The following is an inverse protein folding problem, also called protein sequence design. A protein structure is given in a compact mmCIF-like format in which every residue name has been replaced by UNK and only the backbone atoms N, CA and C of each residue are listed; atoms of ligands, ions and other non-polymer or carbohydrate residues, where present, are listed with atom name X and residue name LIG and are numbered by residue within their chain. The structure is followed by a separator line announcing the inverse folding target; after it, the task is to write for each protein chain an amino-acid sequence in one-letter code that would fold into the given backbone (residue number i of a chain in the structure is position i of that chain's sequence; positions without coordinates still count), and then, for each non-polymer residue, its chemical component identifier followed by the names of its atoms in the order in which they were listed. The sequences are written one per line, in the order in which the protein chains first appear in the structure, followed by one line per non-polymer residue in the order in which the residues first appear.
data_IF_728466340003
#
_entry.id   IF_728466340003
#
_cell.length_a   1.000
_cell.length_b   1.000
_cell.length_c   1.000
_cell.angle_alpha   90.00
_cell.angle_beta   90.00
_cell.angle_gamma   90.00
#
_symmetry.space_group_name_H-M   'P 1'
#
loop_
_entity.id
_entity.type
_entity.pdbx_description
1 polymer ?
#
# COMPACT_ATOMS: atom_id res chain seq x y z
N UNK A 1 -21.38 -6.09 2.20
CA UNK A 1 -20.99 -6.25 3.63
C UNK A 1 -21.47 -6.59 4.69
N UNK A 2 -21.89 -5.19 5.33
CA UNK A 2 -22.40 -5.44 7.15
C UNK A 2 -23.45 -5.94 7.20
N UNK A 3 -24.82 -5.52 6.04
CA UNK A 3 -26.05 -5.55 5.48
C UNK A 3 -26.50 -7.03 5.51
N UNK A 4 -25.55 -7.51 4.51
CA UNK A 4 -25.84 -9.11 3.92
C UNK A 4 -25.22 -9.69 5.11
N UNK A 5 -24.75 -9.78 6.22
CA UNK A 5 -24.17 -10.78 6.81
C UNK A 5 -25.26 -10.49 8.32
N UNK A 6 -26.27 -8.99 8.64
CA UNK A 6 -27.22 -8.82 9.43
C UNK A 6 -29.00 -8.99 8.61
N UNK A 7 -29.02 -9.16 7.83
CA UNK A 7 -30.38 -9.15 7.19
C UNK A 7 -31.16 -10.36 7.42
N UNK A 8 -31.82 -10.78 7.58
CA UNK A 8 -32.62 -11.74 7.83
C UNK A 8 -32.39 -12.65 9.41
N UNK A 9 -31.53 -12.17 9.78
CA UNK A 9 -30.53 -12.68 11.10
C UNK A 9 -31.43 -12.64 12.07
N UNK A 10 -31.81 -13.10 13.40
CA UNK A 10 -31.91 -12.69 14.61
C UNK A 10 -30.85 -13.14 15.38
N UNK A 11 -30.46 -12.18 16.33
CA UNK A 11 -29.28 -12.58 17.22
C UNK A 11 -29.41 -12.34 18.56
N UNK A 12 -29.12 -13.28 19.81
CA UNK A 12 -29.53 -13.70 21.14
C UNK A 12 -28.52 -12.31 21.78
N UNK A 13 -27.10 -11.82 21.45
CA UNK A 13 -26.63 -11.05 21.90
C UNK A 13 -26.31 -9.74 21.34
N UNK A 14 -25.55 -8.88 21.82
CA UNK A 14 -24.58 -7.85 21.22
C UNK A 14 -23.22 -8.30 20.86
N UNK A 15 -22.65 -9.15 21.15
CA UNK A 15 -21.61 -10.02 20.81
C UNK A 15 -21.67 -10.51 19.70
N UNK A 16 -23.26 -11.27 19.52
CA UNK A 16 -22.99 -12.00 18.47
C UNK A 16 -23.36 -11.21 17.23
N UNK A 17 -23.97 -10.60 17.60
CA UNK A 17 -24.31 -8.85 16.52
C UNK A 17 -22.92 -8.68 16.12
N UNK A 18 -22.24 -7.95 16.59
CA UNK A 18 -20.78 -7.66 16.73
C UNK A 18 -19.64 -8.52 15.90
N UNK A 19 -20.14 -9.41 15.63
CA UNK A 19 -19.01 -10.71 15.09
C UNK A 19 -19.94 -10.43 13.91
N UNK A 20 -20.66 -10.56 13.66
CA UNK A 20 -21.20 -10.98 11.94
C UNK A 20 -21.11 -9.25 11.83
N UNK A 21 -21.50 -8.57 12.35
CA UNK A 21 -21.06 -6.94 11.64
C UNK A 21 -19.67 -6.92 11.55
N UNK A 22 -18.71 -6.85 12.36
CA UNK A 22 -17.16 -7.14 12.26
C UNK A 22 -17.26 -7.96 10.61
N UNK A 23 -17.07 -9.44 10.71
CA UNK A 23 -17.05 -9.87 9.48
C UNK A 23 -17.64 -9.09 8.71
N UNK A 24 -18.67 -8.80 8.51
CA UNK A 24 -19.06 -8.12 7.27
C UNK A 24 -18.38 -6.98 7.06
N UNK A 25 -18.11 -6.01 7.84
CA UNK A 25 -17.17 -4.59 7.69
C UNK A 25 -15.68 -5.38 7.41
N UNK A 26 -15.39 -6.41 7.73
CA UNK A 26 -13.60 -7.17 7.25
C UNK A 26 -13.83 -7.22 5.58
N UNK A 27 -14.96 -8.23 5.37
CA UNK A 27 -14.71 -8.94 4.10
C UNK A 27 -15.39 -7.57 3.06
N UNK A 28 -15.84 -6.80 3.45
CA UNK A 28 -16.50 -6.03 2.20
C UNK A 28 -15.51 -4.32 2.60
N UNK A 29 -14.22 -4.49 3.41
CA UNK A 29 -13.52 -3.11 3.56
C UNK A 29 -12.99 -3.11 2.26
N UNK A 30 -13.04 -2.10 1.38
CA UNK A 30 -12.14 -1.49 0.69
C UNK A 30 -11.82 -0.40 0.54
N UNK A 31 -10.35 -0.23 0.10
CA UNK A 31 -9.89 1.48 0.56
C UNK A 31 -8.88 1.69 1.84
N UNK A 32 -8.41 2.94 2.54
CA UNK A 32 -7.97 3.30 3.35
C UNK A 32 -9.42 3.70 4.58
N UNK A 33 -10.12 4.09 4.12
CA UNK A 33 -11.63 4.48 4.48
C UNK A 33 -12.11 3.13 5.23
N UNK A 34 -12.26 2.17 3.85
CA UNK A 34 -12.80 1.11 4.66
C UNK A 34 -11.92 0.26 5.54
N UNK A 35 -10.69 0.29 5.82
CA UNK A 35 -10.30 0.14 6.76
C UNK A 35 -10.22 0.88 8.26
N UNK A 36 -9.98 1.93 8.31
CA UNK A 36 -10.20 3.04 9.11
C UNK A 36 -11.81 2.72 9.89
N UNK A 37 -12.67 2.17 8.81
CA UNK A 37 -13.96 2.02 9.49
C UNK A 37 -14.62 0.73 10.13
N UNK A 38 -14.06 -0.29 9.81
CA UNK A 38 -13.36 -1.55 10.22
C UNK A 38 -12.53 -1.42 11.40
N UNK A 39 -11.39 -0.92 11.29
CA UNK A 39 -10.60 -0.85 12.56
C UNK A 39 -11.39 -0.09 13.52
N UNK A 40 -12.36 1.22 13.25
CA UNK A 40 -13.15 1.48 14.28
C UNK A 40 -14.12 0.46 15.23
N UNK A 41 -14.96 -0.18 14.11
CA UNK A 41 -15.90 -1.46 14.57
C UNK A 41 -15.02 -2.07 15.47
N UNK A 42 -14.11 -2.45 15.30
CA UNK A 42 -13.19 -3.41 15.91
C UNK A 42 -12.52 -3.01 17.29
N UNK A 43 -12.59 -1.73 17.42
CA UNK A 43 -11.97 -1.48 18.60
C UNK A 43 -13.18 -0.88 19.48
N UNK A 44 -14.63 -0.86 18.78
CA UNK A 44 -15.81 -0.60 19.41
C UNK A 44 -16.21 -1.75 20.30
N UNK A 45 -16.74 -2.89 19.18
CA UNK A 45 -17.59 -4.01 19.74
C UNK A 45 -17.04 -4.48 21.02
N UNK A 46 -15.83 -4.57 21.05
CA UNK A 46 -15.40 -5.42 22.24
C UNK A 46 -15.88 -4.69 23.59
N UNK A 47 -15.99 -3.15 23.53
CA UNK A 47 -16.60 -2.75 24.68
C UNK A 47 -17.71 -2.96 25.34
N UNK A 48 -18.98 -3.39 24.32
CA UNK A 48 -20.20 -3.89 24.39
C UNK A 48 -20.70 -4.41 24.54
N UNK A 49 -19.83 -6.26 23.55
CA UNK A 49 -20.66 -7.12 23.28
C UNK A 49 -21.32 -7.86 24.51
N UNK A 50 -20.55 -7.74 26.00
CA UNK A 50 -20.90 -8.75 26.94
C UNK A 50 -21.85 -7.97 27.53
N UNK A 51 -22.09 -6.94 27.34
CA UNK A 51 -23.33 -5.74 28.04
C UNK A 51 -24.74 -6.45 27.66
N UNK A 52 -25.97 -6.34 28.75
CA UNK A 52 -27.26 -6.13 28.84
C UNK A 52 -27.67 -5.14 28.19
N UNK A 53 -27.06 -3.85 28.70
CA UNK A 53 -27.98 -2.81 28.13
C UNK A 53 -26.36 -1.89 28.57
N UNK A 54 -25.84 -1.13 27.08
CA UNK A 54 -25.28 -0.09 27.31
C UNK A 54 -25.55 1.28 27.95
N UNK A 55 -24.72 1.54 28.70
CA UNK A 55 -24.86 2.81 29.50
C UNK A 55 -23.87 4.16 28.72
N UNK A 56 -24.45 5.25 28.72
CA UNK A 56 -23.75 6.63 28.24
C UNK A 56 -22.46 6.60 28.23
N UNK A 57 -21.76 6.51 29.67
CA UNK A 57 -20.21 6.60 30.40
C UNK A 57 -19.58 5.25 28.68
N UNK A 58 -19.93 4.26 29.39
CA UNK A 58 -19.58 2.83 28.52
C UNK A 58 -19.63 3.05 27.16
N UNK A 59 -20.84 3.41 26.34
CA UNK A 59 -21.15 3.86 25.00
C UNK A 59 -19.66 5.09 24.25
N UNK A 60 -19.65 6.15 25.63
CA UNK A 60 -18.28 6.77 25.39
C UNK A 60 -16.83 6.21 25.20
N UNK A 61 -16.62 5.41 26.53
CA UNK A 61 -15.48 4.51 26.47
C UNK A 61 -15.57 3.72 24.97
N UNK A 62 -16.40 3.04 24.45
CA UNK A 62 -16.52 2.08 23.26
C UNK A 62 -16.15 3.11 21.95
N UNK A 63 -17.00 4.22 22.21
CA UNK A 63 -16.28 5.05 20.89
C UNK A 63 -14.75 5.70 20.86
N UNK A 64 -13.87 5.51 22.07
CA UNK A 64 -12.50 6.21 22.26
C UNK A 64 -11.66 5.14 21.51
N UNK A 65 -12.44 3.44 22.43
CA UNK A 65 -11.73 2.77 21.88
C UNK A 65 -11.88 2.27 20.33
N UNK A 66 -12.96 2.58 19.71
CA UNK A 66 -12.88 2.62 18.18
C UNK A 66 -12.18 3.32 17.65
N UNK A 67 -11.86 4.84 18.22
CA UNK A 67 -11.02 5.23 17.20
C UNK A 67 -9.70 5.39 17.88
N UNK A 68 -8.81 4.70 18.53
CA UNK A 68 -7.76 4.40 19.10
C UNK A 68 -7.05 3.23 18.20
N UNK A 69 -7.85 2.13 17.70
CA UNK A 69 -7.90 1.01 16.75
C UNK A 69 -7.90 1.39 15.46
N UNK A 70 -9.04 2.46 15.12
CA UNK A 70 -9.38 3.14 13.80
C UNK A 70 -7.23 3.90 13.56
N UNK A 71 -6.89 4.18 14.04
CA UNK A 71 -5.74 5.04 14.25
C UNK A 71 -4.55 4.23 14.14
N UNK A 72 -5.14 2.56 15.01
CA UNK A 72 -3.45 1.69 14.35
C UNK A 72 -3.92 1.24 13.21
N UNK A 73 -5.11 0.90 12.55
CA UNK A 73 -5.21 0.69 11.37
C UNK A 73 -4.50 1.03 10.05
N UNK A 74 -3.79 2.28 10.51
CA UNK A 74 -3.36 2.96 9.44
C UNK A 74 -1.37 3.34 9.81
N UNK A 75 -0.59 3.00 8.91
CA UNK A 75 0.73 3.00 8.68
C UNK A 75 1.23 4.54 9.64
N UNK A 76 0.74 5.24 8.32
CA UNK A 76 0.77 6.90 8.06
C UNK A 76 -0.25 7.68 8.29
N UNK A 77 -1.16 7.93 9.55
CA UNK A 77 -2.34 8.77 9.78
C UNK A 77 -1.96 10.22 9.64
N UNK A 78 -3.15 10.84 8.46
CA UNK A 78 -2.77 12.19 8.35
C UNK A 78 -3.86 12.61 8.68
N UNK A 79 -3.78 14.06 9.37
CA UNK A 79 -4.15 15.39 9.66
C UNK A 79 -5.18 15.57 8.60
N UNK A 80 -6.57 16.37 8.93
CA UNK A 80 -7.41 16.40 7.60
C UNK A 80 -8.21 15.34 6.97
N UNK A 81 -8.51 14.07 7.79
CA UNK A 81 -9.03 13.40 7.21
C UNK A 81 -9.87 12.46 8.29
N UNK A 82 -11.00 11.46 7.90
CA UNK A 82 -11.80 11.03 8.30
C UNK A 82 -11.36 10.47 9.83
N UNK A 83 -9.71 10.28 10.57
CA UNK A 83 -9.86 10.12 11.42
C UNK A 83 -9.86 11.12 12.44
N UNK A 84 -9.56 12.65 12.28
CA UNK A 84 -9.83 13.62 12.83
C UNK A 84 -11.80 13.74 13.33
N UNK A 85 -12.31 13.31 12.30
CA UNK A 85 -13.51 13.01 12.72
C UNK A 85 -14.41 12.49 13.09
N UNK A 86 -13.76 11.02 13.15
CA UNK A 86 -13.91 9.63 14.37
C UNK A 86 -13.25 10.42 15.73
N UNK A 87 -11.88 10.79 15.62
CA UNK A 87 -11.17 11.81 17.37
C UNK A 87 -12.13 12.62 17.62
N UNK A 88 -12.67 13.75 17.22
CA UNK A 88 -13.80 14.53 17.47
C UNK A 88 -14.82 14.44 17.97
N UNK A 89 -15.36 13.12 17.73
CA UNK A 89 -16.70 12.87 18.25
C UNK A 89 -16.62 12.21 19.32
N UNK A 90 -15.17 11.04 18.91
CA UNK A 90 -15.54 9.91 20.44
C UNK A 90 -14.48 10.57 21.29
N UNK A 91 -13.88 11.47 21.68
CA UNK A 91 -13.63 12.56 23.14
C UNK A 91 -14.65 13.36 22.78
N UNK A 92 -15.18 14.15 22.48
CA UNK A 92 -16.80 14.19 22.57
C UNK A 92 -17.57 13.89 23.06
N UNK A 93 -18.06 12.79 22.71
CA UNK A 93 -19.00 12.02 23.24
C UNK A 93 -18.57 11.38 25.01
N UNK A 94 -17.44 10.52 25.25
CA UNK A 94 -16.56 10.27 25.62
C UNK A 94 -16.74 11.64 27.15
N UNK A 95 -16.38 12.89 26.67
CA UNK A 95 -16.55 13.65 27.69
C UNK A 95 -18.14 14.03 28.42
N UNK A 96 -18.58 14.14 27.31
CA UNK A 96 -20.33 14.16 27.81
C UNK A 96 -20.75 13.25 28.23
N UNK A 97 -20.56 12.33 28.40
CA UNK A 97 -21.42 11.05 28.78
C UNK A 97 -20.87 10.97 30.26
N UNK A 98 -19.88 11.09 30.80
CA UNK A 98 -19.73 11.45 32.08
C UNK A 98 -20.03 12.57 32.93
N UNK A 99 -21.07 13.64 32.60
CA UNK A 99 -21.89 14.47 32.78
C UNK A 99 -23.52 14.28 32.48
N UNK A 100 -23.86 13.64 31.66
CA UNK A 100 -25.23 13.70 30.58
C UNK A 100 -25.26 12.30 31.02
N UNK A 101 -26.52 11.68 31.33
CA UNK A 101 -26.71 10.08 30.63
C UNK A 101 -27.82 9.46 29.86
N UNK A 102 -28.42 10.75 29.01
CA UNK A 102 -29.17 10.70 28.22
C UNK A 102 -28.36 10.64 26.64
N UNK A 103 -28.25 9.50 25.89
CA UNK A 103 -26.95 9.12 25.07
C UNK A 103 -28.01 10.05 23.91
N UNK A 104 -28.97 10.58 23.75
CA UNK A 104 -29.82 11.17 22.49
C UNK A 104 -28.68 12.75 22.68
N UNK A 105 -29.02 12.95 23.76
CA UNK A 105 -28.07 14.63 23.76
C UNK A 105 -26.78 14.66 24.00
N UNK A 106 -25.86 13.27 24.58
CA UNK A 106 -24.80 13.05 24.14
C UNK A 106 -23.92 12.92 22.70
N UNK A 107 -24.68 12.51 21.73
CA UNK A 107 -24.86 12.06 20.57
C UNK A 107 -24.85 13.10 19.61
N UNK A 108 -25.84 14.26 19.69
CA UNK A 108 -26.08 15.78 19.50
C UNK A 108 -24.96 16.51 19.37
N UNK A 109 -24.83 16.63 20.51
CA UNK A 109 -23.93 17.16 20.88
C UNK A 109 -21.58 16.72 20.10
N UNK A 110 -21.81 15.61 20.60
CA UNK A 110 -20.84 15.07 19.85
C UNK A 110 -20.90 15.30 18.17
N UNK A 111 -22.01 15.36 17.46
CA UNK A 111 -22.16 15.19 16.17
C UNK A 111 -21.58 16.70 16.40
N UNK A 112 -21.85 17.47 16.55
CA UNK A 112 -21.78 19.10 16.11
C UNK A 112 -19.97 19.41 16.39
N UNK A 113 -19.52 18.57 17.22
CA UNK A 113 -17.85 18.51 17.27
C UNK A 113 -17.34 17.70 16.07
N UNK A 114 -18.35 16.49 15.86
CA UNK A 114 -17.61 15.74 14.56
C UNK A 114 -17.77 16.44 13.53
N UNK A 115 -18.44 17.57 12.88
CA UNK A 115 -18.99 18.43 12.20
C UNK A 115 -18.13 19.73 12.03
N UNK A 116 -17.50 20.20 13.20
CA UNK A 116 -16.55 21.12 12.92
C UNK A 116 -14.93 20.51 12.50
N UNK A 117 -15.00 19.48 12.95
CA UNK A 117 -13.63 18.88 12.52
C UNK A 117 -13.88 18.50 11.24
N UNK A 118 -15.06 17.83 10.23
CA UNK A 118 -14.80 17.93 8.70
C UNK A 118 -14.44 19.33 8.11
N UNK A 119 -15.51 20.26 8.62
CA UNK A 119 -15.44 21.69 8.01
C UNK A 119 -14.08 22.24 8.21
N UNK A 120 -12.91 21.78 8.90
CA UNK A 120 -11.55 22.16 9.46
C UNK A 120 -10.97 21.16 8.16
N UNK A 121 -10.96 20.19 7.82
CA UNK A 121 -10.25 19.48 7.28
C UNK A 121 -9.53 20.07 6.28
N UNK A 122 -10.26 20.62 5.17
CA UNK A 122 -9.53 21.41 4.24
C UNK A 122 -8.29 22.45 4.86
N UNK A 123 -8.40 23.01 5.98
CA UNK A 123 -7.55 24.00 6.62
C UNK A 123 -6.26 23.04 7.04
N UNK A 124 -6.60 21.47 7.06
CA UNK A 124 -5.24 20.65 7.83
C UNK A 124 -4.48 19.71 6.02
N UNK A 125 -5.44 20.35 5.11
CA UNK A 125 -4.89 19.14 4.03
C UNK A 125 -5.17 20.13 2.90
N UNK A 126 -3.88 20.97 2.02
CA UNK A 126 -4.05 21.46 1.11
C UNK A 126 -4.45 21.28 -0.23
N UNK A 127 -5.12 19.58 -0.85
CA UNK A 127 -5.57 19.53 -1.38
C UNK A 127 -6.83 19.25 -1.12
N UNK A 128 -7.43 19.19 -0.42
CA UNK A 128 -8.53 19.45 -0.24
C UNK A 128 -8.97 21.01 0.53
N UNK A 129 -7.79 21.71 0.29
CA UNK A 129 -8.45 23.75 0.42
C UNK A 129 -8.27 24.12 -1.43
N UNK A 130 -7.21 23.32 -1.98
CA UNK A 130 -7.39 23.64 -3.49
C UNK A 130 -8.91 22.96 -4.21
N UNK A 131 -9.07 22.09 -3.53
CA UNK A 131 -10.30 21.64 -4.13
C UNK A 131 -11.67 22.18 -3.86
N UNK A 132 -11.54 22.56 -2.66
CA UNK A 132 -12.75 23.68 -1.93
C UNK A 132 -13.50 22.62 -1.57
N UNK A 133 -13.21 21.02 -1.13
CA UNK A 133 -14.36 20.25 -0.41
C UNK A 133 -13.53 19.48 0.64
N UNK A 134 -14.24 18.99 1.63
CA UNK A 134 -14.16 18.63 2.75
C UNK A 134 -13.62 16.99 2.29
N UNK A 135 -12.97 16.13 3.33
CA UNK A 135 -12.29 14.60 3.32
C UNK A 135 -14.17 13.84 3.10
N UNK A 136 -14.13 13.32 2.05
CA UNK A 136 -14.70 12.32 1.84
C UNK A 136 -15.31 11.18 2.72
N UNK A 137 -14.43 10.55 3.25
CA UNK A 137 -14.41 9.40 4.14
C UNK A 137 -14.93 10.18 5.25
N UNK A 138 -14.41 11.55 6.11
CA UNK A 138 -15.02 12.28 6.80
C UNK A 138 -16.46 12.16 7.03
N UNK A 139 -17.02 12.97 5.92
CA UNK A 139 -18.72 13.01 5.50
C UNK A 139 -19.19 11.89 5.39
N UNK A 140 -18.57 10.47 4.96
CA UNK A 140 -19.45 9.43 5.05
C UNK A 140 -18.75 8.96 6.81
N UNK A 141 -18.01 9.22 7.56
CA UNK A 141 -18.48 8.75 8.77
C UNK A 141 -19.58 9.59 9.82
N UNK A 142 -19.86 10.72 9.27
CA UNK A 142 -20.42 11.90 10.12
C UNK A 142 -22.04 11.41 9.76
N UNK A 143 -22.62 11.44 8.12
CA UNK A 143 -23.46 10.89 7.63
C UNK A 143 -23.77 9.36 8.26
N UNK A 144 -22.76 8.33 8.85
CA UNK A 144 -23.02 7.15 9.72
C UNK A 144 -23.61 7.87 11.03
N UNK A 145 -23.19 8.85 11.54
CA UNK A 145 -23.20 9.35 12.95
C UNK A 145 -24.91 9.66 12.77
N UNK A 146 -24.51 10.56 12.00
CA UNK A 146 -26.54 11.32 12.00
C UNK A 146 -27.20 10.30 11.75
N UNK A 147 -27.58 9.19 10.74
CA UNK A 147 -28.21 7.65 11.08
C UNK A 147 -27.72 7.32 12.20
N UNK A 148 -27.46 7.14 13.04
CA UNK A 148 -27.47 6.67 14.66
C UNK A 148 -28.15 7.51 15.82
N UNK A 149 -28.19 8.98 15.48
CA UNK A 149 -28.87 9.84 16.01
C UNK A 149 -30.53 10.11 16.00
N UNK A 150 -30.17 10.25 14.20
CA UNK A 150 -32.13 9.37 14.06
C UNK A 150 -32.98 8.39 14.70
N UNK A 151 -32.06 7.49 14.40
CA UNK A 151 -32.70 6.14 14.72
C UNK A 151 -32.87 5.95 16.26
N UNK A 152 -31.92 6.58 16.85
CA UNK A 152 -31.73 6.74 18.64
C UNK A 152 -33.39 7.87 18.81
N UNK A 153 -33.66 8.99 18.16
CA UNK A 153 -34.89 9.65 18.26
C UNK A 153 -35.85 9.04 18.06
N UNK A 154 -36.08 8.55 16.94
CA UNK A 154 -36.91 7.11 16.47
C UNK A 154 -37.46 6.11 17.76
N UNK A 155 -36.68 5.77 18.38
CA UNK A 155 -37.04 4.63 19.10
C UNK A 155 -37.56 5.87 20.53
N UNK A 156 -37.33 7.00 20.84
CA UNK A 156 -37.83 7.95 22.29
C UNK A 156 -39.35 8.30 21.74
N UNK A 157 -39.90 7.82 20.30
CA UNK A 157 -41.58 7.99 19.89
C UNK A 157 -42.24 6.49 20.16
N UNK A 158 -42.55 6.68 21.09
CA UNK A 158 -43.45 5.57 21.87
C UNK A 158 -44.85 5.34 21.06
N UNK A 159 -45.35 4.20 20.24
CA UNK A 159 -46.24 4.58 20.01
C UNK A 159 -48.08 4.72 20.45
N UNK A 160 -47.95 4.43 21.72
CA UNK A 160 -48.77 4.47 22.63
C UNK A 160 -49.16 6.00 23.21
N UNK A 161 -48.50 6.85 23.05
CA UNK A 161 -48.54 8.33 23.77
C UNK A 161 -49.44 9.20 22.94
N UNK A 162 -50.36 9.17 23.22
CA UNK A 162 -51.12 10.21 22.48
C UNK A 162 -50.46 11.43 23.26
N UNK A 163 -49.88 12.48 22.93
CA UNK A 163 -49.93 14.09 22.97
C UNK A 163 -49.85 15.44 22.13
N UNK A 164 -50.31 16.06 21.37
CA UNK A 164 -50.27 17.66 21.85
C UNK A 164 -49.60 17.95 21.26
N UNK A 165 -49.38 18.87 20.28
CA UNK A 165 -48.27 20.13 19.60
C UNK A 165 -47.95 21.14 20.64
N UNK A 166 -46.88 20.74 20.96
CA UNK A 166 -46.36 22.05 21.23
C UNK A 166 -44.34 21.38 20.82
N UNK A 167 -44.46 22.59 18.83
CA UNK A 167 -43.40 23.04 18.23
C UNK A 167 -42.31 23.51 19.05
N UNK A 168 -41.34 22.78 19.82
CA UNK A 168 -40.08 23.19 20.40
C UNK A 168 -39.36 23.16 18.79
N UNK A 169 -38.64 24.30 18.26
CA UNK A 169 -38.23 24.22 16.65
C UNK A 169 -36.80 23.56 17.20
N UNK A 170 -37.04 22.48 16.45
CA UNK A 170 -35.90 21.02 16.67
C UNK A 170 -34.77 21.85 14.98
N UNK A 171 -34.12 22.64 15.50
CA UNK A 171 -32.91 22.90 14.45
C UNK A 171 -32.49 21.84 13.82
N UNK A 172 -33.26 21.54 12.12
CA UNK A 172 -32.67 20.25 11.29
C UNK A 172 -31.31 20.71 11.13
N UNK A 173 -30.35 19.43 11.07
CA UNK A 173 -29.19 19.73 10.50
C UNK A 173 -28.91 19.92 9.32
N UNK A 174 -28.81 21.22 8.58
CA UNK A 174 -28.76 21.46 7.25
C UNK A 174 -27.69 20.38 6.82
N UNK A 175 -28.54 19.40 6.06
CA UNK A 175 -27.92 18.42 5.29
C UNK A 175 -27.06 18.80 3.67
N UNK A 176 -25.48 19.02 4.09
CA UNK A 176 -24.92 18.77 2.60
C UNK A 176 -24.86 18.11 2.24
N UNK A 177 -26.03 18.56 0.71
CA UNK A 177 -26.36 17.90 0.01
C UNK A 177 -24.95 18.19 -1.73
N UNK A 178 -23.83 17.58 -1.38
CA UNK A 178 -22.73 18.07 -2.69
C UNK A 178 -23.58 17.02 -3.70
N UNK A 179 -23.70 17.74 -5.09
CA UNK A 179 -24.12 17.35 -6.03
C UNK A 179 -22.95 16.85 -6.92
N UNK A 180 -22.58 15.54 -6.91
CA UNK A 180 -20.83 14.97 -7.31
C UNK A 180 -21.03 14.93 -8.91
N UNK A 181 -20.69 15.28 -9.59
CA UNK A 181 -20.56 15.69 -10.94
C UNK A 181 -19.83 14.72 -11.93
N UNK A 182 -18.87 13.99 -11.00
CA UNK A 182 -18.04 12.55 -11.71
C UNK A 182 -17.88 11.83 -10.86
N UNK A 183 -17.98 10.68 -11.04
CA UNK A 183 -17.22 9.59 -9.96
C UNK A 183 -16.54 8.66 -10.19
N UNK A 184 -15.29 8.94 -10.48
CA UNK A 184 -14.55 7.04 -10.72
C UNK A 184 -13.11 7.08 -9.11
N UNK A 185 -13.91 6.41 -8.84
CA UNK A 185 -12.96 6.06 -7.55
C UNK A 185 -11.86 4.26 -8.20
N UNK A 186 -10.99 4.31 -8.39
CA UNK A 186 -9.44 3.30 -8.60
C UNK A 186 -9.26 3.02 -7.44
N UNK A 187 -10.13 1.95 -6.78
CA UNK A 187 -9.76 0.73 -5.91
C UNK A 187 -8.80 0.02 -6.79
N UNK A 188 -7.46 -0.26 -6.62
CA UNK A 188 -6.74 -1.15 -7.33
C UNK A 188 -6.27 -2.27 -5.62
N UNK A 189 -6.89 -3.53 -5.58
CA UNK A 189 -6.98 -4.27 -4.68
C UNK A 189 -5.63 -5.35 -5.64
N UNK A 190 -4.24 -4.80 -5.80
CA UNK A 190 -3.51 -6.17 -5.77
C UNK A 190 -3.13 -7.30 -5.24
N UNK A 191 -4.04 -8.13 -5.89
CA UNK A 191 -3.72 -9.42 -5.52
C UNK A 191 -1.87 -10.09 -6.47
N UNK A 192 -1.22 -10.29 -5.91
CA UNK A 192 0.23 -10.74 -6.72
C UNK A 192 -0.12 -12.32 -6.63
N UNK A 193 0.21 -12.46 -7.93
CA UNK A 193 0.24 -14.13 -8.04
C UNK A 193 1.63 -13.92 -8.62
N UNK A 194 2.83 -14.64 -7.60
CA UNK A 194 3.88 -14.60 -7.93
C UNK A 194 4.69 -16.02 -8.01
N UNK A 195 4.71 -16.29 -9.57
CA UNK A 195 4.65 -17.97 -10.32
C UNK A 195 6.80 -17.83 -10.05
N UNK A 196 6.58 -18.61 -8.85
CA UNK A 196 8.53 -18.94 -8.20
C UNK A 196 9.38 -19.33 -9.34
N UNK A 197 10.56 -19.02 -9.86
CA UNK A 197 11.58 -18.74 -10.71
C UNK A 197 12.33 -20.51 -9.93
N UNK A 198 12.76 -21.23 -10.96
CA UNK A 198 13.46 -22.71 -10.16
C UNK A 198 14.64 -22.41 -10.45
N UNK A 199 15.47 -22.80 -9.54
CA UNK A 199 16.78 -22.40 -9.34
C UNK A 199 17.27 -23.68 -9.38
N UNK A 200 18.25 -24.11 -10.25
CA UNK A 200 18.57 -25.35 -9.97
C UNK A 200 20.27 -25.39 -9.42
N UNK A 201 20.84 -26.07 -8.24
CA UNK A 201 21.83 -26.38 -7.81
C UNK A 201 22.73 -27.20 -8.30
N UNK A 202 23.70 -27.51 -8.88
CA UNK A 202 23.95 -28.81 -9.90
C UNK A 202 24.94 -28.99 -8.43
N UNK A 203 25.55 -28.59 -7.31
CA UNK A 203 26.46 -28.81 -5.89
C UNK A 203 25.67 -27.51 -5.19
N UNK A 204 25.29 -28.22 -3.69
CA UNK A 204 25.38 -27.32 -2.42
C UNK A 204 23.45 -26.23 -2.18
N UNK A 205 22.90 -27.58 -3.03
CA UNK A 205 21.16 -27.76 -2.59
C UNK A 205 20.96 -27.22 -1.24
N UNK A 206 21.73 -27.67 -0.06
CA UNK A 206 21.52 -27.55 1.67
C UNK A 206 22.36 -26.55 1.62
N UNK A 207 22.76 -25.60 1.16
CA UNK A 207 23.60 -24.55 1.09
C UNK A 207 22.46 -23.31 2.59
N UNK A 208 23.18 -22.87 3.38
CA UNK A 208 22.53 -21.99 4.48
C UNK A 208 22.51 -20.41 3.73
N UNK A 209 21.21 -19.87 4.29
CA UNK A 209 20.93 -18.59 3.72
C UNK A 209 19.40 -17.80 3.37
N UNK A 210 18.65 -16.90 4.29
CA UNK A 210 17.59 -16.43 3.85
C UNK A 210 16.74 -16.17 2.67
N UNK A 211 17.96 -16.12 1.49
CA UNK A 211 17.78 -15.63 0.19
C UNK A 211 19.21 -16.34 -0.53
N UNK A 212 18.62 -16.26 -2.22
CA UNK A 212 19.37 -16.64 -2.69
C UNK A 212 21.02 -16.28 -3.16
N UNK A 213 21.00 -14.88 -2.59
CA UNK A 213 22.40 -13.85 -2.37
C UNK A 213 23.21 -14.28 -1.61
N UNK A 214 22.46 -14.59 -0.32
CA UNK A 214 23.44 -15.38 0.83
C UNK A 214 23.71 -16.68 0.64
N UNK A 215 23.01 -17.49 0.16
CA UNK A 215 23.27 -18.65 -0.37
C UNK A 215 24.03 -19.59 -1.06
N UNK A 216 24.63 -18.33 -2.13
CA UNK A 216 25.20 -17.96 -2.97
C UNK A 216 26.58 -17.62 -2.36
N UNK A 217 26.72 -16.62 -1.61
CA UNK A 217 27.88 -16.11 -1.41
C UNK A 217 28.54 -17.46 -0.13
N UNK A 218 27.57 -17.83 0.83
CA UNK A 218 28.01 -19.32 1.49
C UNK A 218 28.57 -20.53 0.99
N UNK A 219 27.64 -20.73 -0.29
CA UNK A 219 28.07 -21.83 -1.40
C UNK A 219 29.41 -21.90 -1.72
N UNK A 220 30.01 -20.44 -2.42
CA UNK A 220 30.95 -20.08 -2.55
C UNK A 220 32.47 -19.85 -1.40
N UNK A 221 31.68 -19.57 -0.12
CA UNK A 221 32.52 -19.56 1.15
C UNK A 221 33.10 -21.02 1.18
N UNK A 222 31.88 -22.09 0.89
CA UNK A 222 32.51 -23.49 0.91
C UNK A 222 33.15 -23.84 0.00
N UNK A 223 33.62 -23.52 -1.05
CA UNK A 223 34.18 -23.87 -2.18
C UNK A 223 33.59 -24.70 -3.49
N UNK A 224 32.06 -24.52 -3.43
CA UNK A 224 31.61 -24.90 -4.47
C UNK A 224 32.19 -23.86 -5.65
N UNK A 225 31.94 -25.00 -6.70
CA UNK A 225 32.97 -24.41 -8.13
C UNK A 225 31.58 -24.36 -9.01
N UNK A 226 30.19 -24.69 -9.14
CA UNK A 226 29.04 -25.11 -10.17
C UNK A 226 28.02 -23.50 -9.48
N UNK A 227 27.95 -23.25 -10.61
CA UNK A 227 26.97 -21.79 -10.78
C UNK A 227 25.55 -22.44 -10.40
N UNK A 228 24.62 -21.99 -9.61
CA UNK A 228 23.42 -21.77 -9.83
C UNK A 228 22.87 -21.97 -10.99
N UNK A 229 21.72 -22.51 -11.81
CA UNK A 229 21.35 -21.94 -13.38
C UNK A 229 19.72 -21.52 -13.21
N UNK A 230 19.48 -21.02 -13.47
CA UNK A 230 17.67 -20.81 -13.71
C UNK A 230 17.36 -21.26 -14.74
N UNK A 231 16.22 -22.34 -14.32
CA UNK A 231 15.12 -22.51 -15.26
C UNK A 231 14.28 -21.62 -15.73
N UNK A 232 14.03 -21.36 -17.22
CA UNK A 232 12.73 -20.34 -17.75
C UNK A 232 11.89 -20.97 -17.12
N UNK A 233 10.56 -20.19 -16.75
CA UNK A 233 9.12 -20.86 -16.58
C UNK A 233 8.71 -21.06 -18.18
N UNK A 234 8.54 -22.22 -17.89
CA UNK A 234 7.26 -22.88 -19.16
C UNK A 234 6.24 -22.07 -19.20
N UNK A 235 5.42 -21.80 -20.89
CA UNK A 235 4.61 -21.06 -20.77
C UNK A 235 3.30 -21.89 -20.21
N UNK A 236 2.93 -22.75 -19.58
CA UNK A 236 2.14 -23.58 -18.81
C UNK A 236 1.64 -23.26 -17.94
N UNK A 237 3.06 -22.59 -17.07
CA UNK A 237 2.90 -22.31 -15.44
C UNK A 237 1.53 -20.72 -15.75
N UNK A 238 2.41 -19.82 -16.37
CA UNK A 238 2.19 -18.26 -16.79
C UNK A 238 0.24 -18.41 -17.50
N UNK A 239 0.22 -19.49 -18.41
CA UNK A 239 -1.09 -19.71 -18.93
C UNK A 239 -2.03 -20.46 -17.84
N UNK A 240 -1.57 -21.05 -16.07
CA UNK A 240 -2.26 -21.47 -14.85
C UNK A 240 -2.47 -19.77 -14.39
N UNK A 241 -1.76 -19.52 -14.14
CA UNK A 241 -1.92 -18.08 -13.60
C UNK A 241 -2.43 -16.98 -13.79
N UNK A 242 -2.43 -16.74 -15.24
CA UNK A 242 -3.22 -16.30 -16.04
C UNK A 242 -5.03 -16.57 -15.82
N UNK A 243 -4.97 -17.71 -15.67
CA UNK A 243 -6.59 -18.23 -15.82
C UNK A 243 -7.20 -17.92 -14.17
N UNK A 244 -6.02 -18.41 -13.54
CA UNK A 244 -6.69 -18.18 -12.03
C UNK A 244 -6.98 -17.07 -11.90
N UNK A 245 -6.46 -15.58 -11.75
CA UNK A 245 -6.08 -14.38 -11.86
C UNK A 245 -7.72 -13.80 -12.70
N UNK A 246 -7.51 -14.63 -13.57
CA UNK A 246 -8.48 -14.04 -14.61
C UNK A 246 -9.98 -14.68 -14.09
N UNK A 247 -10.08 -15.26 -13.12
CA UNK A 247 -11.36 -15.65 -12.26
C UNK A 247 -11.84 -14.89 -11.46
N UNK A 248 -11.00 -14.09 -10.68
CA UNK A 248 -11.35 -13.21 -10.24
C UNK A 248 -11.17 -11.78 -10.13
N UNK A 249 -10.74 -11.34 -11.56
CA UNK A 249 -10.26 -10.00 -12.20
C UNK A 249 -10.48 -10.06 -14.13
N UNK A 250 -11.02 -8.93 -14.05
CA UNK A 250 -11.22 -8.60 -15.56
C UNK A 250 -9.70 -8.54 -16.86
N UNK A 251 -8.85 -8.06 -15.97
CA UNK A 251 -7.44 -7.97 -16.30
C UNK A 251 -6.21 -8.14 -15.49
N UNK A 252 -5.31 -9.12 -16.50
CA UNK A 252 -3.96 -9.34 -15.17
C UNK A 252 -3.11 -8.56 -15.97
N UNK A 253 -2.09 -7.78 -15.78
CA UNK A 253 -0.60 -7.42 -15.15
C UNK A 253 0.59 -8.15 -15.13
N UNK A 254 0.65 -8.57 -16.21
CA UNK A 254 2.27 -9.79 -15.74
C UNK A 254 2.92 -8.97 -16.29
N UNK A 255 4.39 -8.68 -14.75
CA UNK A 255 5.08 -8.27 -15.31
C UNK A 255 6.55 -9.04 -15.10
N UNK A 256 7.33 -9.28 -15.83
CA UNK A 256 8.53 -10.24 -15.93
C UNK A 256 9.88 -9.99 -15.86
N UNK A 257 10.80 -10.26 -15.89
CA UNK A 257 12.28 -10.23 -16.39
C UNK A 257 12.55 -9.40 -17.64
N UNK A 258 13.72 -8.64 -17.99
CA UNK A 258 14.00 -8.20 -19.33
C UNK A 258 14.29 -9.89 -20.09
N UNK A 259 14.01 -9.53 -21.46
CA UNK A 259 13.26 -10.82 -22.39
C UNK A 259 15.42 -11.04 -22.93
N UNK A 260 16.09 -10.33 -22.38
CA UNK A 260 17.40 -9.91 -23.02
C UNK A 260 18.21 -10.69 -21.79
N UNK A 261 17.73 -11.15 -20.53
CA UNK A 261 18.75 -11.12 -19.33
C UNK A 261 17.46 -13.09 -19.01
N UNK A 262 16.46 -13.28 -19.25
CA UNK A 262 15.93 -14.79 -19.55
C UNK A 262 15.15 -14.04 -20.18
N UNK A 263 14.38 -15.83 -20.96
CA UNK A 263 13.46 -16.40 -21.90
C UNK A 263 11.51 -16.12 -20.94
N UNK A 264 11.98 -15.45 -19.81
CA UNK A 264 10.32 -15.71 -18.93
C UNK A 264 9.59 -14.48 -19.62
N UNK A 265 10.27 -13.52 -20.49
CA UNK A 265 8.48 -12.86 -21.60
C UNK A 265 8.61 -13.58 -22.69
N UNK A 266 9.39 -14.27 -23.61
CA UNK A 266 9.07 -14.99 -24.75
C UNK A 266 7.98 -15.81 -24.26
N UNK A 267 8.11 -16.68 -23.04
CA UNK A 267 7.25 -17.69 -22.08
C UNK A 267 6.14 -17.10 -21.69
N UNK A 268 6.14 -16.02 -20.89
CA UNK A 268 5.05 -15.02 -20.91
C UNK A 268 3.68 -14.98 -21.98
N UNK A 269 3.94 -14.24 -23.10
CA UNK A 269 4.21 -14.01 -24.22
C UNK A 269 3.05 -14.80 -24.66
N UNK A 270 3.47 -16.27 -24.98
CA UNK A 270 3.11 -17.31 -25.49
C UNK A 270 2.00 -17.92 -24.51
N UNK A 271 2.53 -17.59 -23.42
CA UNK A 271 0.79 -18.26 -22.46
C UNK A 271 0.00 -16.67 -22.50
N UNK A 272 0.37 -15.86 -23.07
CA UNK A 272 -1.00 -14.62 -23.25
C UNK A 272 -1.54 -14.64 -24.63
N UNK A 273 -0.42 -15.02 -25.53
CA UNK A 273 -1.00 -15.36 -26.97
C UNK A 273 -2.36 -16.31 -26.99
N UNK A 274 -2.92 -16.44 -25.83
CA UNK A 274 -3.97 -17.15 -25.78
C UNK A 274 -5.57 -16.13 -25.25
N UNK A 275 -4.63 -14.58 -26.29
CA UNK A 275 -5.61 -13.99 -25.79
C UNK A 275 -5.76 -12.59 -25.12
N UNK A 276 -5.19 -11.14 -25.16
CA UNK A 276 -5.85 -9.76 -24.53
C UNK A 276 -4.72 -8.80 -25.17
N UNK A 277 -5.01 -8.16 -26.03
CA UNK A 277 -4.06 -7.39 -26.88
C UNK A 277 -4.66 -5.63 -25.97
N UNK A 278 -4.73 -5.17 -25.07
CA UNK A 278 -5.57 -4.14 -24.82
C UNK A 278 -4.37 -3.46 -23.76
N UNK A 279 -3.66 -4.44 -22.84
CA UNK A 279 -3.03 -3.99 -21.72
C UNK A 279 -1.75 -3.92 -22.50
N UNK A 280 -1.14 -5.05 -23.44
CA UNK A 280 0.41 -4.80 -24.18
C UNK A 280 0.53 -3.41 -24.50
N UNK A 281 -0.52 -2.20 -25.10
CA UNK A 281 -0.39 -1.22 -25.32
C UNK A 281 -0.13 -0.41 -24.13
N UNK A 282 -0.67 -0.36 -23.01
CA UNK A 282 -0.57 0.42 -21.80
C UNK A 282 1.04 -0.08 -21.47
N UNK A 283 1.52 -0.97 -21.09
CA UNK A 283 2.83 -1.42 -20.83
C UNK A 283 3.83 -0.90 -21.60
N UNK A 284 3.76 -1.49 -23.16
CA UNK A 284 4.64 -0.70 -23.74
C UNK A 284 4.79 0.78 -24.19
N UNK A 285 4.00 1.54 -23.37
CA UNK A 285 3.75 2.79 -23.46
C UNK A 285 4.92 3.68 -22.24
N UNK A 286 4.87 2.33 -21.35
CA UNK A 286 5.38 3.10 -20.08
C UNK A 286 7.00 2.13 -19.91
N UNK A 287 6.97 1.25 -20.72
CA UNK A 287 8.74 0.60 -20.54
C UNK A 287 9.92 1.49 -21.08
N UNK A 288 8.99 2.30 -22.44
CA UNK A 288 10.16 3.40 -22.80
C UNK A 288 10.25 4.73 -21.53
N UNK A 289 9.87 4.65 -20.67
CA UNK A 289 9.69 6.14 -19.33
C UNK A 289 10.70 5.38 -18.43
N UNK A 290 10.85 4.06 -18.09
CA UNK A 290 11.45 3.25 -17.19
C UNK A 290 13.05 3.20 -17.51
N UNK A 291 13.93 3.85 -16.13
CA UNK A 291 15.34 4.10 -16.59
C UNK A 291 16.10 2.98 -15.59
N UNK A 292 16.30 2.37 -15.95
CA UNK A 292 17.83 1.37 -14.61
C UNK A 292 19.08 1.93 -14.89
N UNK A 293 19.82 2.50 -12.93
CA UNK A 293 20.89 2.27 -13.37
C UNK A 293 21.63 1.26 -11.97
N UNK A 294 22.29 0.47 -12.44
CA UNK A 294 22.96 -0.68 -11.86
C UNK A 294 24.66 -0.70 -11.20
N UNK A 295 24.87 -0.67 -10.20
CA UNK A 295 26.40 -1.17 -9.86
C UNK A 295 26.61 -2.58 -9.66
N UNK A 296 27.39 -3.27 -10.78
CA UNK A 296 27.83 -5.09 -10.70
C UNK A 296 29.37 -5.55 -10.88
N UNK A 297 29.91 -6.14 -10.16
CA UNK A 297 30.64 -6.42 -10.33
C UNK A 297 31.66 -7.05 -11.79
N UNK A 298 32.37 -6.25 -12.07
CA UNK A 298 33.19 -6.62 -13.53
C UNK A 298 33.48 -7.79 -13.97
N UNK A 299 34.01 -8.71 -13.02
CA UNK A 299 34.44 -9.97 -13.13
C UNK A 299 33.15 -11.25 -13.21
N UNK A 300 32.99 -11.91 -14.13
CA UNK A 300 32.36 -13.32 -14.06
C UNK A 300 32.63 -13.49 -12.29
N UNK A 301 32.05 -13.24 -11.16
CA UNK A 301 32.51 -12.80 -9.81
C UNK A 301 31.99 -14.38 -9.32
N UNK A 302 31.63 -15.56 -10.28
CA UNK A 302 31.58 -17.14 -9.96
C UNK A 302 32.99 -17.29 -10.52
N UNK A 303 33.21 -17.03 -11.81
CA UNK A 303 34.81 -17.70 -12.42
C UNK A 303 35.49 -17.12 -12.02
N UNK A 304 35.97 -17.31 -11.17
CA UNK A 304 37.73 -16.85 -11.30
C UNK A 304 39.09 -17.50 -11.92
N UNK A 305 39.07 -17.45 -13.65
CA UNK A 305 40.48 -17.28 -14.26
C UNK A 305 40.88 -16.76 -14.25
N UNK A 306 42.42 -16.56 -13.46
CA UNK A 306 43.37 -15.60 -14.04
C UNK A 306 43.42 -14.44 -13.03
N UNK A 307 44.06 -14.87 -11.68
CA UNK A 307 44.67 -13.56 -11.03
C UNK A 307 45.90 -13.47 -11.78
N UNK A 308 45.81 -12.09 -12.83
CA UNK A 308 46.85 -11.17 -12.91
C UNK A 308 47.54 -10.41 -11.78
N UNK A 309 48.61 -10.66 -11.48
CA UNK A 309 49.06 -9.47 -10.40
C UNK A 309 49.22 -7.94 -10.58
N UNK A 310 48.92 -7.09 -11.64
CA UNK A 310 48.92 -5.84 -12.33
C UNK A 310 47.90 -5.35 -12.62
N UNK A 311 46.71 -5.49 -12.40
CA UNK A 311 45.53 -4.70 -11.82
C UNK A 311 44.87 -4.15 -10.91
N UNK A 312 44.97 -3.18 -9.91
CA UNK A 312 44.38 -2.53 -9.40
C UNK A 312 43.54 -1.42 -10.21
N UNK A 313 42.20 -2.24 -11.37
CA UNK A 313 41.27 -1.35 -11.79
C UNK A 313 40.28 -1.94 -10.63
N UNK A 314 39.32 -0.41 -10.26
CA UNK A 314 38.03 -0.36 -9.88
C UNK A 314 37.28 -1.71 -10.51
N UNK A 315 36.84 -2.53 -9.34
CA UNK A 315 36.24 -4.06 -9.20
C UNK A 315 34.73 -3.76 -9.77
N UNK A 316 34.16 -2.27 -9.76
CA UNK A 316 32.58 -2.59 -9.76
C UNK A 316 32.34 -1.79 -10.76
N UNK A 317 31.05 -1.88 -11.71
CA UNK A 317 30.61 -1.11 -12.96
C UNK A 317 29.71 -0.31 -12.84
N UNK A 318 29.48 0.66 -12.70
CA UNK A 318 27.90 1.53 -13.14
C UNK A 318 27.56 0.92 -14.57
N UNK A 319 26.51 0.58 -14.51
CA UNK A 319 25.71 0.12 -15.80
C UNK A 319 24.40 0.91 -16.20
N UNK A 320 23.83 0.69 -16.92
CA UNK A 320 22.82 1.32 -17.04
C UNK A 320 21.55 0.46 -18.35
N UNK A 321 20.10 0.45 -18.55
CA UNK A 321 19.28 -0.45 -19.72
C UNK A 321 19.89 0.27 -20.50
N UNK A 322 19.71 -0.30 -21.67
CA UNK A 322 19.29 0.03 -23.10
C UNK A 322 19.14 -0.64 -23.88
N UNK A 323 17.66 -0.42 -24.17
CA UNK A 323 17.13 -1.50 -25.05
C UNK A 323 17.02 -2.99 -24.59
N UNK A 324 17.36 -3.22 -23.62
CA UNK A 324 17.08 -4.12 -22.44
C UNK A 324 18.31 -4.74 -22.16
N UNK A 325 19.55 -3.99 -22.39
CA UNK A 325 20.57 -4.65 -22.86
C UNK A 325 21.23 -3.84 -21.12
N UNK A 326 22.26 -4.10 -20.35
CA UNK A 326 23.28 -3.21 -19.24
C UNK A 326 24.26 -3.11 -20.11
N UNK A 327 24.34 -1.43 -20.60
CA UNK A 327 25.51 -1.31 -20.76
C UNK A 327 26.38 -0.23 -20.17
N UNK A 328 27.83 -0.47 -20.02
CA UNK A 328 28.37 0.16 -19.62
C UNK A 328 29.00 1.39 -19.56
N UNK A 329 28.84 2.27 -17.95
CA UNK A 329 28.99 3.59 -18.25
C UNK A 329 30.38 4.21 -17.72
N UNK A 330 30.83 3.57 -16.44
CA UNK A 330 32.05 3.83 -15.85
C UNK A 330 32.58 3.04 -14.74
N UNK A 331 33.50 3.16 -14.17
CA UNK A 331 33.82 2.33 -12.98
C UNK A 331 33.86 2.69 -11.63
N UNK A 332 33.06 2.30 -10.56
CA UNK A 332 32.73 2.94 -9.31
C UNK A 332 33.60 1.93 -8.31
N UNK A 333 34.11 2.71 -7.04
CA UNK A 333 34.77 2.21 -6.13
C UNK A 333 33.54 1.56 -5.35
N UNK A 334 33.83 0.78 -3.96
CA UNK A 334 33.38 0.41 -3.35
C UNK A 334 32.34 0.59 -2.24
N UNK A 335 33.01 2.40 -2.41
CA UNK A 335 32.08 3.02 -1.43
C UNK A 335 31.67 4.17 -1.54
N UNK A 336 31.40 4.57 -2.93
CA UNK A 336 30.93 5.20 -4.11
C UNK A 336 29.13 4.91 -4.93
N UNK A 337 28.50 3.86 -4.15
CA UNK A 337 27.88 3.32 -5.24
C UNK A 337 26.46 4.00 -5.54
N UNK A 338 25.88 4.54 -4.03
CA UNK A 338 25.21 5.94 -3.73
C UNK A 338 25.19 6.78 -4.59
N UNK A 339 26.41 7.72 -4.55
CA UNK A 339 26.58 8.90 -5.18
C UNK A 339 27.07 8.46 -6.68
N UNK A 340 27.73 7.49 -7.15
CA UNK A 340 27.36 7.36 -8.48
C UNK A 340 26.03 6.78 -9.06
N UNK A 341 25.50 6.61 -8.75
CA UNK A 341 23.78 6.57 -9.53
C UNK A 341 23.23 7.78 -9.55
N UNK A 342 23.00 8.08 -7.83
CA UNK A 342 22.59 9.44 -7.50
C UNK A 342 22.83 10.70 -8.26
N UNK A 343 24.36 10.81 -8.62
CA UNK A 343 25.15 11.93 -10.11
C UNK A 343 24.33 11.85 -11.02
N UNK A 344 23.92 10.59 -11.90
CA UNK A 344 23.32 10.23 -12.89
C UNK A 344 21.90 10.92 -13.25
N UNK A 345 20.82 10.68 -11.46
CA UNK A 345 19.41 10.38 -11.61
C UNK A 345 19.76 11.91 -11.57
N UNK A 346 20.37 12.52 -11.04
CA UNK A 346 20.19 14.35 -10.51
C UNK A 346 20.74 14.68 -12.32
N UNK A 347 21.28 14.55 -12.46
CA UNK A 347 21.98 15.01 -13.66
C UNK A 347 20.70 14.95 -15.22
N UNK A 348 20.36 13.73 -15.18
CA UNK A 348 19.12 13.56 -15.99
C UNK A 348 17.74 14.18 -15.87
N UNK A 349 17.61 13.67 -14.38
CA UNK A 349 16.28 14.17 -13.76
C UNK A 349 16.15 15.76 -13.89
N UNK A 350 16.89 16.65 -13.53
CA UNK A 350 17.11 18.09 -13.52
C UNK A 350 16.07 19.03 -14.16
N UNK A 351 15.83 18.78 -15.64
CA UNK A 351 14.98 19.85 -16.92
C UNK A 351 13.65 19.28 -16.10
N UNK A 352 13.24 17.68 -16.10
CA UNK A 352 11.99 17.65 -15.98
C UNK A 352 11.62 18.04 -14.70
N UNK A 353 12.73 18.22 -13.72
CA UNK A 353 12.00 18.10 -12.22
C UNK A 353 11.71 20.05 -12.59
N UNK A 354 12.56 20.52 -13.16
CA UNK A 354 11.81 22.10 -13.38
C UNK A 354 11.08 22.31 -13.82
N UNK A 355 10.25 21.47 -15.20
CA UNK A 355 9.14 21.61 -15.36
C UNK A 355 7.98 20.85 -14.84
N UNK A 356 8.41 20.87 -13.18
CA UNK A 356 7.18 20.60 -12.12
C UNK A 356 7.14 18.80 -11.84
N UNK A 357 7.73 18.02 -12.82
CA UNK A 357 7.30 16.78 -12.78
C UNK A 357 8.17 15.97 -11.56
N UNK A 358 7.57 14.61 -11.09
CA UNK A 358 8.22 14.30 -10.21
C UNK A 358 8.73 12.84 -10.61
N UNK A 359 9.89 12.29 -9.56
CA UNK A 359 10.29 11.05 -9.64
C UNK A 359 9.90 10.24 -8.86
N UNK A 360 9.79 8.92 -9.60
CA UNK A 360 9.38 7.56 -8.69
C UNK A 360 10.45 6.88 -8.77
N UNK A 361 11.01 6.39 -7.93
CA UNK A 361 12.04 5.24 -8.03
C UNK A 361 12.03 3.99 -6.69
N UNK A 362 12.59 2.57 -7.25
CA UNK A 362 12.50 1.84 -6.67
C UNK A 362 13.71 1.05 -6.64
N UNK A 363 14.45 1.18 -5.16
CA UNK A 363 15.64 0.57 -5.13
C UNK A 363 15.63 -1.09 -4.77
N UNK A 364 16.58 -1.79 -5.06
CA UNK A 364 17.07 -3.00 -4.97
C UNK A 364 18.30 -3.27 -4.54
N UNK A 365 19.01 -4.32 -3.84
CA UNK A 365 20.46 -4.48 -3.35
C UNK A 365 20.70 -5.99 -3.28
N UNK A 366 21.50 -6.39 -3.82
CA UNK A 366 22.44 -7.65 -3.64
C UNK A 366 23.44 -7.78 -2.09
N UNK A 367 22.81 -7.78 -1.16
CA UNK A 367 22.77 -7.85 0.21
C UNK A 367 24.12 -6.53 0.39
N UNK A 368 23.65 -5.35 0.14
CA UNK A 368 24.28 -3.94 0.44
C UNK A 368 23.55 -2.75 1.05
N UNK A 369 22.71 -3.23 1.57
CA UNK A 369 21.80 -2.31 2.76
C UNK A 369 21.91 -1.33 2.78
N UNK A 370 23.10 -1.46 3.05
CA UNK A 370 24.09 -0.07 4.07
C UNK A 370 23.85 1.23 2.58
N UNK A 371 24.77 0.85 1.02
CA UNK A 371 24.82 1.64 0.20
C UNK A 371 22.77 2.08 -0.52
N UNK A 372 22.12 0.91 -0.35
CA UNK A 372 21.00 1.33 -0.55
C UNK A 372 19.76 2.09 -0.13
N UNK A 373 19.96 2.36 1.56
CA UNK A 373 19.66 3.56 2.27
C UNK A 373 20.28 4.95 2.52
N UNK A 374 21.95 4.98 1.71
CA UNK A 374 22.31 6.23 1.64
C UNK A 374 21.85 7.05 0.06
N UNK A 375 21.40 5.69 -0.77
CA UNK A 375 20.96 5.86 -2.19
C UNK A 375 19.78 6.51 -2.11
N UNK A 376 18.83 6.31 -1.19
CA UNK A 376 17.10 6.58 -0.60
C UNK A 376 17.51 7.97 0.15
N UNK A 377 18.14 7.75 1.09
CA UNK A 377 18.65 9.61 1.24
C UNK A 377 18.88 10.65 0.53
N UNK A 378 20.01 10.25 -0.45
CA UNK A 378 20.73 10.92 -1.43
C UNK A 378 19.08 11.38 -2.59
N UNK A 379 17.60 10.55 -2.66
CA UNK A 379 17.03 10.84 -3.83
C UNK A 379 16.27 11.74 -3.06
N UNK A 380 16.19 11.55 -1.97
CA UNK A 380 14.97 12.38 -1.02
C UNK A 380 15.23 13.75 -1.03
N UNK A 381 16.55 14.04 -1.13
CA UNK A 381 17.49 15.40 -1.14
C UNK A 381 16.66 16.07 -2.60
N UNK A 382 15.98 15.27 -3.12
CA UNK A 382 15.47 15.94 -4.88
C UNK A 382 13.96 16.28 -4.57
N UNK A 383 13.75 17.43 -4.75
CA UNK A 383 12.39 18.52 -4.52
C UNK A 383 11.37 17.19 -5.17
N UNK A 384 10.23 16.97 -4.62
CA UNK A 384 9.44 15.56 -5.77
C UNK A 384 9.88 14.27 -5.96
N UNK A 385 10.04 14.06 -5.10
CA UNK A 385 10.91 12.33 -5.30
C UNK A 385 10.28 11.26 -4.76
N UNK A 386 9.59 10.68 -4.96
CA UNK A 386 8.82 9.32 -4.10
C UNK A 386 9.55 8.32 -4.57
N UNK A 387 10.07 6.98 -2.84
CA UNK A 387 10.71 6.45 -3.28
C UNK A 387 10.12 4.96 -2.73
N UNK A 388 9.30 4.01 -3.51
CA UNK A 388 8.13 3.73 -3.03
C UNK A 388 9.05 2.31 -2.31
N UNK A 389 9.66 1.95 -2.32
CA UNK A 389 10.58 0.94 -1.64
C UNK A 389 11.93 0.18 -1.94
N UNK A 390 12.55 -0.20 -0.69
CA UNK A 390 13.94 -0.51 -0.74
C UNK A 390 13.81 -2.18 -1.23
N UNK A 391 13.95 -2.98 -1.60
CA UNK A 391 14.29 -4.61 -2.05
C UNK A 391 15.32 -4.90 -1.72
N UNK A 392 16.02 -6.30 -1.18
CA UNK A 392 16.25 -7.26 -1.97
C UNK A 392 16.93 -7.84 -3.11
N UNK A 393 17.73 -8.00 -4.05
CA UNK A 393 17.26 -8.71 -5.54
C UNK A 393 17.04 -10.32 -5.49
N UNK A 394 15.60 -10.03 -6.68
CA UNK A 394 15.45 -11.07 -7.27
C UNK A 394 16.65 -12.61 -7.25
N UNK A 395 15.94 -13.92 -7.21
CA UNK A 395 16.94 -14.66 -7.80
C UNK A 395 17.66 -14.54 -9.14
N UNK A 396 16.76 -13.97 -10.44
CA UNK A 396 17.42 -13.73 -11.59
C UNK A 396 18.56 -12.90 -11.22
N UNK A 397 18.09 -11.90 -10.69
CA UNK A 397 19.61 -10.51 -10.32
C UNK A 397 20.55 -10.98 -9.57
N UNK A 398 20.23 -11.70 -8.65
CA UNK A 398 21.13 -12.14 -7.45
C UNK A 398 22.50 -13.05 -8.20
N UNK A 399 21.78 -13.88 -9.12
CA UNK A 399 23.27 -15.13 -9.97
C UNK A 399 23.60 -14.13 -10.55
N UNK A 400 23.03 -12.98 -11.17
CA UNK A 400 23.79 -12.43 -11.81
C UNK A 400 24.56 -11.29 -11.89
N UNK A 401 24.11 -10.76 -10.51
CA UNK A 401 24.54 -9.03 -10.51
C UNK A 401 25.14 -9.28 -8.68
N UNK A 402 24.89 -10.13 -8.00
CA UNK A 402 25.64 -10.17 -6.81
C UNK A 402 27.35 -10.17 -6.27
N UNK A 403 27.99 -10.75 -5.51
CA UNK A 403 27.55 -10.13 -4.10
C UNK A 403 27.52 -8.30 -4.56
N UNK A 404 26.95 -7.73 -3.28
CA UNK A 404 27.18 -6.24 -2.91
C UNK A 404 26.22 -5.25 -4.42
N UNK A 405 25.67 -5.93 -5.43
CA UNK A 405 25.22 -5.26 -5.89
C UNK A 405 24.37 -4.00 -5.82
N UNK A 406 23.85 -2.83 -6.11
CA UNK A 406 22.98 -1.94 -5.80
C UNK A 406 22.35 -1.56 -7.20
N UNK A 407 20.60 -1.62 -7.35
CA UNK A 407 20.11 -1.27 -8.78
C UNK A 407 19.25 -0.10 -8.08
N UNK A 408 18.69 1.01 -8.74
CA UNK A 408 17.57 1.80 -8.76
C UNK A 408 16.98 1.82 -10.75
N UNK A 409 15.36 0.90 -10.47
CA UNK A 409 14.66 1.46 -11.06
C UNK A 409 14.07 2.49 -11.07
N UNK A 410 13.52 4.06 -12.34
CA UNK A 410 13.09 4.98 -11.95
C UNK A 410 12.43 5.79 -12.90
N UNK A 411 11.56 6.42 -12.80
CA UNK A 411 10.49 6.88 -13.92
C UNK A 411 10.10 8.47 -13.36
N UNK A 412 10.24 9.42 -14.37
CA UNK A 412 9.78 10.84 -14.48
C UNK A 412 8.28 10.71 -14.20
N UNK A 413 7.26 10.94 -13.60
CA UNK A 413 5.90 11.21 -13.83
C UNK A 413 5.48 12.40 -14.32
#
# INVERSE_FOLDING_TARGET
GIKSNIENKDFESIAELSDSVLDGALTAAQGNTGIIYTGFLAGFFPCIAEEKEVSAEKMGIAFEKGYERARESIQDPKEGTMLDVIKAFALAIKDYSRKEKDIVKNFYFALEKANEALLDTPNKMEVLKKAGVVDAGGLGFLMILETYLDTLKEQEEDPFVIKTKQETEIMKPKRFIQILSNRYEVVALLDIEVIPLRIIWEEGENVAGENVCQRIKEAKEKGISSCPKIEPILPEFFMESYKTQLQKFDDVLCIVSSSVLSNNYDSALKGRDLKIEEIVRKIDKTIDKVNLYCIVEKNDWWNKEKKSWLKKKTRYSLGEMRNGKIVHIENVKNTEFAEAIFRKIEKNSKKEIKNGKRIRAVIAHGDNLEEAEKLKKLLKGIKKTDISFINITDPVTSINACPQSLLVGWIIK
#
